data_IF_665820817067
#
_entry.id   IF_665820817067
#
_cell.length_a   1.000
_cell.length_b   1.000
_cell.length_c   1.000
_cell.angle_alpha   90.00
_cell.angle_beta   90.00
_cell.angle_gamma   90.00
#
_symmetry.space_group_name_H-M   'P 1'
#
loop_
_entity.id
_entity.type
_entity.pdbx_description
1 polymer ?
#
# COMPACT_ATOMS: atom_id res chain seq x y z
N UNK A 1 7.34 9.37 -9.52
CA UNK A 1 7.37 8.40 -10.22
C UNK A 1 6.03 7.36 -10.69
N UNK A 2 6.05 7.16 -11.62
CA UNK A 2 5.03 6.68 -12.42
C UNK A 2 5.47 5.38 -13.55
N UNK A 3 4.22 4.60 -13.53
CA UNK A 3 4.29 3.27 -14.93
C UNK A 3 3.07 3.30 -15.50
N UNK A 4 3.40 3.36 -16.88
CA UNK A 4 2.31 3.88 -18.19
C UNK A 4 1.85 2.53 -18.47
N UNK A 5 0.62 2.73 -18.83
CA UNK A 5 -0.37 1.42 -19.23
C UNK A 5 -0.17 0.48 -17.84
N UNK A 6 -0.43 0.60 -16.54
CA UNK A 6 -0.70 0.07 -15.66
C UNK A 6 -1.46 0.64 -14.48
N UNK A 7 -2.26 -0.32 -13.77
CA UNK A 7 -3.32 -0.12 -12.91
C UNK A 7 -2.23 0.85 -11.85
N UNK A 8 -2.97 1.68 -11.25
CA UNK A 8 -1.90 2.84 -10.05
C UNK A 8 -1.10 3.55 -10.90
N UNK A 9 -1.28 4.01 -12.07
CA UNK A 9 0.02 4.41 -12.51
C UNK A 9 -0.59 5.63 -13.20
N UNK A 10 -0.70 5.88 -14.65
CA UNK A 10 -1.08 7.21 -14.87
C UNK A 10 -2.60 7.71 -14.92
N UNK A 11 -3.38 7.54 -14.27
CA UNK A 11 -4.43 7.62 -13.79
C UNK A 11 -4.59 8.50 -12.49
N UNK A 12 -3.35 7.94 -11.28
CA UNK A 12 -2.58 8.31 -10.15
C UNK A 12 -2.18 9.41 -10.00
N UNK A 13 -1.60 9.32 -11.05
CA UNK A 13 -0.27 10.64 -11.45
C UNK A 13 -1.09 12.04 -12.02
N UNK A 14 -1.75 11.51 -12.80
CA UNK A 14 -3.12 12.61 -13.15
C UNK A 14 -3.39 13.46 -11.89
N UNK A 15 -4.14 12.30 -11.35
CA UNK A 15 -4.60 12.56 -9.91
C UNK A 15 -3.57 13.63 -9.14
N UNK A 16 -2.60 13.01 -9.02
CA UNK A 16 -1.61 13.63 -8.22
C UNK A 16 -1.26 15.09 -8.64
N UNK A 17 -1.05 15.30 -10.01
CA UNK A 17 -0.94 16.55 -10.59
C UNK A 17 -2.21 17.75 -10.18
N UNK A 18 -3.40 17.68 -10.04
CA UNK A 18 -4.48 18.35 -10.29
C UNK A 18 -4.25 18.38 -9.27
N UNK A 19 -4.08 17.43 -7.71
CA UNK A 19 -4.33 18.02 -6.26
C UNK A 19 -2.52 19.00 -5.90
N UNK A 20 -1.90 19.07 -6.51
CA UNK A 20 -0.66 19.86 -6.24
C UNK A 20 -0.97 20.86 -6.75
N UNK A 21 -1.46 21.16 -7.93
CA UNK A 21 -1.99 22.21 -8.91
C UNK A 21 -2.61 23.02 -7.75
N UNK A 22 -3.74 22.63 -7.21
CA UNK A 22 -5.27 22.86 -6.82
C UNK A 22 -4.56 23.64 -5.24
N UNK A 23 -3.36 23.24 -4.87
CA UNK A 23 -2.40 23.60 -3.40
C UNK A 23 -1.17 24.79 -4.11
N UNK A 24 -1.40 24.95 -5.15
CA UNK A 24 -0.65 25.72 -5.73
C UNK A 24 0.99 25.63 -5.80
N UNK A 25 1.26 23.67 -5.67
CA UNK A 25 2.46 23.08 -5.74
C UNK A 25 2.41 22.39 -7.56
N UNK A 26 3.83 22.61 -7.83
CA UNK A 26 4.22 21.14 -8.80
C UNK A 26 4.91 20.33 -8.44
N UNK A 27 5.01 19.41 -9.30
CA UNK A 27 6.18 18.18 -8.97
C UNK A 27 7.46 18.61 -9.34
N UNK A 28 8.33 18.76 -8.73
CA UNK A 28 9.87 19.24 -9.20
C UNK A 28 10.54 18.33 -10.31
N UNK A 29 9.90 16.92 -10.49
CA UNK A 29 10.39 16.13 -11.07
C UNK A 29 9.44 14.59 -11.39
N UNK A 30 9.99 14.23 -12.61
CA UNK A 30 8.96 12.86 -12.85
C UNK A 30 10.05 11.89 -13.33
N UNK A 31 9.64 11.07 -13.08
CA UNK A 31 10.16 9.23 -13.44
C UNK A 31 9.31 8.91 -14.12
N UNK A 32 9.10 8.56 -15.49
CA UNK A 32 8.02 8.03 -15.75
C UNK A 32 8.46 6.85 -17.07
N UNK A 33 8.46 5.52 -17.27
CA UNK A 33 8.32 4.58 -18.33
C UNK A 33 7.63 3.88 -19.00
N UNK A 34 7.35 3.44 -19.93
CA UNK A 34 6.62 1.60 -20.26
C UNK A 34 7.05 0.99 -19.28
N UNK A 35 5.99 0.25 -18.69
CA UNK A 35 5.46 -0.84 -18.16
C UNK A 35 6.47 -2.30 -18.55
N UNK A 36 6.68 -3.13 -17.68
CA UNK A 36 6.94 -4.16 -18.38
C UNK A 36 5.90 -5.37 -18.79
N UNK A 37 4.74 -4.53 -18.18
CA UNK A 37 3.34 -5.20 -18.44
C UNK A 37 2.85 -4.82 -20.05
N UNK A 38 3.18 -4.31 -20.82
CA UNK A 38 2.88 -3.34 -21.94
C UNK A 38 3.73 -3.27 -22.83
N UNK A 39 5.25 -4.31 -22.43
CA UNK A 39 6.38 -4.49 -23.33
C UNK A 39 7.51 -3.77 -22.78
N UNK A 40 7.87 -3.30 -21.43
CA UNK A 40 8.67 -2.79 -21.06
C UNK A 40 9.44 -1.87 -21.68
N UNK A 41 9.94 -0.29 -21.07
CA UNK A 41 10.53 0.54 -21.78
C UNK A 41 12.41 -0.23 -21.87
N UNK A 42 12.85 0.06 -23.70
CA UNK A 42 14.06 -0.70 -23.52
C UNK A 42 15.15 0.16 -22.51
N UNK A 43 16.42 -0.40 -22.30
CA UNK A 43 16.74 -0.19 -21.23
C UNK A 43 17.66 1.44 -21.18
N UNK A 44 17.95 1.90 -22.05
CA UNK A 44 18.53 2.84 -22.63
C UNK A 44 17.48 4.00 -22.39
N UNK A 45 15.96 3.62 -22.57
CA UNK A 45 15.06 4.72 -22.20
C UNK A 45 15.11 4.64 -20.67
N UNK A 46 14.63 3.62 -20.09
CA UNK A 46 15.10 3.67 -18.44
C UNK A 46 16.12 4.09 -18.00
N UNK A 47 17.29 4.00 -17.82
CA UNK A 47 18.46 4.83 -17.87
C UNK A 47 18.41 6.44 -17.98
N UNK A 48 18.01 6.72 -19.13
CA UNK A 48 17.96 7.50 -19.72
C UNK A 48 16.50 8.80 -18.76
N UNK A 49 15.30 8.19 -18.60
CA UNK A 49 14.66 8.92 -17.58
C UNK A 49 15.19 8.69 -16.03
N UNK A 50 16.12 7.56 -15.43
CA UNK A 50 16.23 7.45 -14.48
C UNK A 50 17.42 8.73 -14.03
N UNK A 51 18.48 8.93 -15.16
CA UNK A 51 19.34 10.19 -14.95
C UNK A 51 18.47 11.31 -14.84
N UNK A 52 17.70 12.08 -15.79
CA UNK A 52 16.82 12.57 -15.74
C UNK A 52 16.23 13.20 -14.16
N UNK A 53 15.48 12.18 -13.68
CA UNK A 53 14.90 12.48 -12.64
C UNK A 53 15.94 12.40 -11.06
N UNK A 54 17.03 11.80 -11.38
CA UNK A 54 17.63 11.51 -10.27
C UNK A 54 18.92 12.58 -9.92
N UNK A 55 18.86 13.49 -11.14
CA UNK A 55 19.23 14.66 -11.16
C UNK A 55 18.46 15.85 -10.28
N UNK A 56 17.42 15.47 -10.30
CA UNK A 56 16.44 16.96 -10.03
C UNK A 56 16.72 16.98 -8.22
N UNK A 57 17.36 16.01 -8.19
CA UNK A 57 17.61 16.15 -6.46
C UNK A 57 16.28 15.95 -5.72
N UNK A 58 15.19 14.87 -6.02
CA UNK A 58 13.98 15.29 -5.27
C UNK A 58 14.37 15.03 -3.61
N UNK A 59 13.66 15.72 -2.71
CA UNK A 59 13.07 15.17 -0.81
C UNK A 59 12.50 14.71 -1.04
N UNK A 60 11.03 14.25 -1.58
CA UNK A 60 10.15 13.26 -1.25
C UNK A 60 9.74 12.43 -2.84
N UNK A 61 9.53 11.23 -2.86
CA UNK A 61 9.11 11.09 -4.03
C UNK A 61 7.65 10.02 -3.86
N UNK A 62 6.49 10.09 -4.80
CA UNK A 62 5.21 9.78 -4.42
C UNK A 62 5.61 8.49 -5.52
N UNK A 63 4.98 7.41 -5.30
CA UNK A 63 5.08 5.79 -6.27
C UNK A 63 3.97 5.67 -6.49
N UNK A 64 3.57 5.84 -8.01
CA UNK A 64 2.29 5.38 -8.52
C UNK A 64 2.68 3.82 -9.77
N UNK A 65 2.72 2.80 -8.93
CA UNK A 65 2.85 1.42 -10.23
C UNK A 65 2.38 0.44 -9.10
N UNK A 66 2.18 -0.65 -10.52
CA UNK A 66 2.19 -2.05 -9.77
C UNK A 66 3.29 -2.55 -8.79
N UNK A 67 3.11 -3.83 -8.36
CA UNK A 67 4.66 -4.53 -7.82
C UNK A 67 5.09 -5.29 -8.83
N UNK A 68 5.49 -4.48 -9.89
CA UNK A 68 6.27 -5.19 -11.01
C UNK A 68 7.60 -5.15 -10.85
N UNK A 69 8.55 -5.38 -11.81
CA UNK A 69 10.02 -5.38 -12.00
C UNK A 69 10.47 -3.88 -12.07
N UNK A 70 9.95 -3.06 -12.68
CA UNK A 70 10.26 -1.68 -13.20
C UNK A 70 10.15 -0.56 -11.96
N UNK A 71 8.85 -1.28 -11.04
CA UNK A 71 8.63 -0.76 -9.65
C UNK A 71 9.93 -1.11 -8.75
N UNK A 72 10.20 -2.29 -8.52
CA UNK A 72 11.59 -3.29 -8.09
C UNK A 72 12.71 -2.30 -7.88
N UNK A 73 12.73 -2.35 -10.12
CA UNK A 73 14.20 -1.26 -9.84
C UNK A 73 14.48 -0.04 -9.59
N UNK A 74 13.36 0.56 -9.78
CA UNK A 74 13.00 2.15 -9.69
C UNK A 74 13.04 2.23 -7.74
N UNK A 75 12.75 1.73 -7.30
CA UNK A 75 12.45 2.19 -5.88
C UNK A 75 13.96 1.17 -5.12
N UNK A 76 14.77 0.05 -5.53
CA UNK A 76 16.33 -0.15 -5.48
C UNK A 76 17.29 1.10 -5.96
N UNK A 77 16.70 1.21 -7.01
CA UNK A 77 17.85 2.75 -6.82
C UNK A 77 17.40 4.37 -6.94
N UNK A 78 16.53 4.59 -6.02
CA UNK A 78 16.44 5.29 -5.08
C UNK A 78 17.16 5.11 -3.90
N UNK A 79 16.56 3.94 -3.08
CA UNK A 79 17.30 3.79 -2.25
C UNK A 79 19.15 3.82 -1.98
N UNK A 80 19.53 3.79 -3.10
CA UNK A 80 21.06 3.63 -3.52
C UNK A 80 21.43 4.21 -3.95
N UNK A 81 21.62 5.18 -4.96
CA UNK A 81 21.80 6.39 -5.52
C UNK A 81 22.17 7.61 -4.60
N UNK A 82 23.46 8.00 -4.41
CA UNK A 82 23.65 9.08 -3.81
C UNK A 82 22.76 10.37 -3.74
N UNK A 83 22.51 10.71 -5.01
CA UNK A 83 21.40 11.92 -5.55
C UNK A 83 19.84 11.72 -4.66
N UNK A 84 19.43 10.43 -4.75
CA UNK A 84 18.52 10.30 -4.30
C UNK A 84 18.16 9.08 -3.14
N UNK A 85 18.47 8.62 -2.10
CA UNK A 85 18.92 7.86 -1.32
C UNK A 85 18.65 8.82 0.25
N UNK A 86 18.52 9.74 0.36
CA UNK A 86 18.26 10.74 1.24
C UNK A 86 17.06 11.44 0.87
N UNK A 87 15.84 10.73 0.25
CA UNK A 87 14.64 11.37 0.25
C UNK A 87 13.72 10.39 0.41
N UNK A 88 12.33 11.27 0.81
CA UNK A 88 11.41 10.55 1.54
C UNK A 88 10.65 9.28 0.36
N UNK A 89 10.73 8.20 0.98
CA UNK A 89 9.81 7.46 0.07
C UNK A 89 8.48 7.26 0.20
N UNK A 90 7.05 7.98 -0.15
CA UNK A 90 5.82 7.90 -0.04
C UNK A 90 5.52 6.57 -0.88
N UNK A 91 4.90 5.72 -0.75
CA UNK A 91 3.80 4.69 -1.24
C UNK A 91 2.60 4.29 -1.17
N UNK A 92 1.74 3.96 -2.34
CA UNK A 92 0.38 3.32 -1.17
C UNK A 92 0.49 2.04 -0.97
N UNK A 93 -0.74 1.57 0.05
CA UNK A 93 -0.89 -0.11 0.24
C UNK A 93 -0.57 -0.84 -0.34
N UNK A 94 -0.74 -0.73 -1.94
CA UNK A 94 -0.62 -1.79 -2.54
C UNK A 94 1.09 -1.90 -3.18
N UNK A 95 1.82 -1.21 -2.54
CA UNK A 95 3.12 -0.87 -2.71
C UNK A 95 3.93 -1.65 -1.09
N UNK A 96 3.26 -1.61 -0.25
CA UNK A 96 3.65 -1.96 0.86
C UNK A 96 4.78 -3.13 1.41
N UNK A 97 4.31 -4.00 0.39
CA UNK A 97 5.44 -5.66 0.86
C UNK A 97 6.04 -5.16 -0.04
N UNK A 98 6.34 -4.45 -1.29
CA UNK A 98 7.54 -4.34 -1.96
C UNK A 98 8.27 -3.43 -1.41
N UNK A 99 7.72 -2.23 -0.93
CA UNK A 99 8.67 -1.31 -0.73
C UNK A 99 9.49 -1.67 0.91
N UNK A 100 8.83 -2.43 1.86
CA UNK A 100 9.43 -3.19 3.16
C UNK A 100 10.35 -3.68 2.86
N UNK A 101 10.38 -5.03 1.76
CA UNK A 101 10.97 -5.96 1.46
C UNK A 101 12.35 -5.05 0.87
N UNK A 102 12.31 -4.26 -0.04
CA UNK A 102 13.67 -3.32 -0.85
C UNK A 102 14.05 -2.69 0.57
N UNK A 103 13.20 -1.99 1.64
CA UNK A 103 13.99 -0.91 1.76
C UNK A 103 15.08 -2.18 3.20
N UNK A 104 14.16 -3.13 3.55
CA UNK A 104 14.86 -4.17 4.57
C UNK A 104 16.31 -4.62 3.87
N UNK A 105 16.42 -4.96 2.57
CA UNK A 105 17.46 -5.21 1.88
C UNK A 105 17.94 -4.19 1.32
N UNK A 106 18.11 -3.06 1.27
CA UNK A 106 19.06 -2.15 0.86
C UNK A 106 19.87 -1.76 2.43
N UNK A 107 19.11 -1.49 3.55
CA UNK A 107 19.60 -1.15 5.10
C UNK A 107 20.50 -2.99 5.33
N UNK A 108 20.05 -3.79 4.35
CA UNK A 108 21.49 -4.95 5.17
C UNK A 108 22.32 -4.97 4.10
N UNK A 109 22.27 -4.27 2.81
CA UNK A 109 23.30 -4.10 2.15
C UNK A 109 23.94 -2.66 2.65
N UNK A 110 23.69 -1.90 3.66
CA UNK A 110 25.01 -1.03 3.92
C UNK A 110 24.47 0.65 3.89
N UNK A 111 22.79 0.57 3.90
CA UNK A 111 22.23 2.37 3.58
C UNK A 111 21.53 2.05 4.93
N UNK A 112 21.90 3.17 5.21
CA UNK A 112 21.83 3.81 6.53
C UNK A 112 19.93 3.84 6.61
N UNK A 113 19.69 3.42 8.12
CA UNK A 113 18.46 3.38 8.37
C UNK A 113 17.69 4.53 8.70
N UNK A 114 17.09 4.69 8.43
CA UNK A 114 16.84 6.15 8.50
C UNK A 114 14.96 6.50 8.85
N UNK A 115 14.92 6.57 10.42
CA UNK A 115 13.11 6.18 11.06
C UNK A 115 12.56 6.86 10.01
N UNK A 116 10.78 7.14 9.32
CA UNK A 116 10.17 7.48 9.20
C UNK A 116 10.44 8.02 7.43
N UNK A 117 11.63 7.35 6.79
CA UNK A 117 11.83 7.64 5.45
C UNK A 117 10.92 7.26 4.44
N UNK A 118 10.44 6.07 5.06
CA UNK A 118 9.60 4.97 4.54
C UNK A 118 8.52 5.40 4.69
N UNK A 119 6.91 6.25 3.99
CA UNK A 119 5.45 6.61 4.37
C UNK A 119 4.86 5.49 3.62
N UNK A 120 4.16 4.64 3.95
CA UNK A 120 2.85 4.10 3.83
C UNK A 120 1.71 4.30 3.30
N UNK A 121 0.73 4.44 3.00
CA UNK A 121 -0.74 4.43 3.34
C UNK A 121 -1.06 3.22 3.71
N UNK A 122 -1.82 3.06 4.63
CA UNK A 122 -3.05 2.16 5.27
C UNK A 122 -4.40 2.13 4.99
N UNK A 123 -5.43 1.07 4.54
CA UNK A 123 -7.14 1.48 4.69
C UNK A 123 -7.51 1.36 5.93
N UNK A 124 -6.90 1.20 6.87
CA UNK A 124 -7.14 0.77 8.55
C UNK A 124 -6.19 1.01 9.49
N UNK A 125 -6.41 1.13 10.64
CA UNK A 125 -5.58 0.79 12.02
C UNK A 125 -4.26 -0.31 11.67
N UNK A 126 -3.33 -0.25 12.47
CA UNK A 126 -2.57 -1.69 12.40
C UNK A 126 -3.26 -1.83 14.03
N UNK A 127 -3.10 -3.30 13.73
CA UNK A 127 -3.38 -4.49 14.81
C UNK A 127 -3.29 -3.93 15.69
N UNK A 128 -2.04 -3.25 16.19
CA UNK A 128 -1.69 -2.96 17.74
C UNK A 128 -2.42 -1.44 18.16
N UNK A 129 -3.13 -1.10 17.46
CA UNK A 129 -3.81 0.07 17.45
C UNK A 129 -4.89 0.49 18.50
N UNK A 130 -4.53 0.23 19.80
CA UNK A 130 -6.03 -0.35 20.70
C UNK A 130 -6.54 0.96 20.97
N UNK A 131 -6.63 2.10 20.37
CA UNK A 131 -7.14 3.40 20.49
C UNK A 131 -8.77 3.45 19.79
N UNK A 132 -8.64 2.35 18.69
CA UNK A 132 -9.84 2.28 18.20
C UNK A 132 -10.71 0.89 18.99
N UNK A 133 -11.67 0.83 19.48
CA UNK A 133 -12.78 -0.44 19.74
C UNK A 133 -13.15 -1.13 18.50
N UNK A 134 -13.05 -1.20 17.64
CA UNK A 134 -12.84 -2.09 16.54
C UNK A 134 -11.56 -2.79 16.57
N UNK A 135 -10.35 -2.08 16.84
CA UNK A 135 -9.22 -3.46 16.80
C UNK A 135 -9.36 -3.95 17.95
N UNK A 136 -9.51 -3.82 19.10
CA UNK A 136 -9.63 -4.27 20.63
C UNK A 136 -10.73 -4.96 20.42
N UNK A 137 -11.82 -5.42 19.41
CA UNK A 137 -12.53 -6.39 19.01
C UNK A 137 -11.95 -7.50 18.38
N UNK A 138 -11.21 -6.73 17.34
CA UNK A 138 -10.53 -7.58 16.51
C UNK A 138 -9.54 -8.46 17.20
N UNK A 139 -8.52 -8.25 17.80
CA UNK A 139 -7.34 -8.90 18.71
C UNK A 139 -8.10 -9.75 19.72
N UNK A 140 -9.51 -9.38 20.12
CA UNK A 140 -10.07 -10.54 20.30
C UNK A 140 -10.74 -11.91 19.91
N UNK A 141 -11.50 -11.67 18.78
CA UNK A 141 -12.25 -12.26 17.91
C UNK A 141 -10.69 -13.12 17.06
N UNK A 142 -10.01 -12.77 16.79
CA UNK A 142 -8.29 -12.90 16.06
C UNK A 142 -7.82 -14.03 16.96
N UNK A 143 -7.18 -13.54 18.29
CA UNK A 143 -6.81 -14.83 19.35
C UNK A 143 -7.75 -15.44 19.54
N UNK A 144 -9.14 -15.73 19.12
CA UNK A 144 -9.99 -16.89 19.60
C UNK A 144 -9.84 -17.62 18.64
N UNK A 145 -10.01 -17.27 17.22
CA UNK A 145 -9.65 -17.73 16.02
C UNK A 145 -8.62 -18.70 15.39
N UNK A 146 -7.26 -18.37 15.67
CA UNK A 146 -5.82 -18.50 15.56
C UNK A 146 -5.63 -19.62 17.04
N UNK A 147 -6.28 -19.41 18.01
CA UNK A 147 -6.02 -20.62 18.76
C UNK A 147 -7.12 -21.97 18.69
N UNK A 148 -7.85 -21.69 17.68
CA UNK A 148 -8.24 -22.60 17.46
C UNK A 148 -8.37 -23.26 15.88
N UNK A 149 -7.43 -22.22 15.33
CA UNK A 149 -6.94 -23.02 13.84
C UNK A 149 -5.81 -24.19 14.13
N UNK A 150 -6.00 -25.10 12.79
CA UNK A 150 -4.80 -26.07 13.01
C UNK A 150 -3.81 -25.09 12.99
N UNK A 151 -2.53 -25.42 13.17
CA UNK A 151 -1.56 -23.94 13.19
C UNK A 151 -0.68 -24.22 11.65
N UNK A 152 -1.27 -24.65 11.06
CA UNK A 152 -0.80 -24.97 9.30
C UNK A 152 0.12 -23.90 8.94
N UNK A 153 0.29 -22.96 9.72
CA UNK A 153 1.16 -21.66 9.42
C UNK A 153 1.82 -21.02 11.02
N UNK A 154 2.84 -21.18 10.93
CA UNK A 154 3.09 -21.52 12.81
C UNK A 154 3.47 -20.49 13.53
N UNK A 155 2.52 -19.41 13.05
CA UNK A 155 2.63 -17.92 13.77
C UNK A 155 1.89 -18.52 14.86
N UNK A 156 2.35 -17.61 15.80
CA UNK A 156 1.48 -17.88 17.85
C UNK A 156 0.14 -17.32 17.18
N UNK A 157 -0.78 -17.07 18.69
CA UNK A 157 -2.31 -16.55 18.72
C UNK A 157 -2.12 -14.95 18.56
N UNK A 158 -0.87 -14.32 18.67
CA UNK A 158 -0.78 -12.89 19.06
C UNK A 158 0.33 -12.34 17.38
N UNK A 159 0.83 -13.22 16.71
CA UNK A 159 1.43 -13.06 15.50
C UNK A 159 1.01 -11.70 14.99
N UNK A 160 0.33 -11.03 14.70
CA UNK A 160 -0.65 -10.14 14.34
C UNK A 160 -0.38 -8.51 14.98
N UNK A 161 0.39 -8.69 16.31
CA UNK A 161 0.87 -7.83 17.00
C UNK A 161 2.38 -7.43 16.64
N UNK A 162 3.00 -8.50 15.99
CA UNK A 162 4.57 -8.79 16.15
C UNK A 162 4.67 -8.23 14.58
N UNK A 163 4.12 -8.60 13.84
CA UNK A 163 4.33 -8.27 12.15
C UNK A 163 3.00 -7.29 12.00
N UNK A 164 3.32 -5.67 11.68
CA UNK A 164 2.68 -4.84 11.08
C UNK A 164 2.00 -5.37 10.06
N UNK A 165 2.88 -6.03 8.50
CA UNK A 165 2.28 -6.14 7.52
C UNK A 165 1.27 -7.01 7.30
N UNK A 166 1.36 -8.12 8.31
CA UNK A 166 0.45 -9.51 8.54
C UNK A 166 -0.61 -9.01 9.03
N UNK A 167 -0.46 -8.16 10.38
CA UNK A 167 -1.44 -7.58 11.28
C UNK A 167 -2.54 -6.47 10.83
N UNK A 168 -1.59 -5.56 9.58
CA UNK A 168 -2.50 -4.86 8.96
C UNK A 168 -3.59 -5.57 7.97
N UNK A 169 -3.07 -6.39 7.02
CA UNK A 169 -3.65 -7.72 6.38
C UNK A 169 -4.84 -7.97 6.70
N UNK A 170 -4.44 -8.82 8.05
CA UNK A 170 -5.35 -9.42 8.80
C UNK A 170 -6.62 -8.67 9.54
N UNK A 171 -6.36 -7.24 9.78
CA UNK A 171 -7.80 -6.31 9.89
C UNK A 171 -8.16 -6.08 8.54
N UNK A 172 -7.45 -5.69 8.01
CA UNK A 172 -8.36 -5.04 6.47
C UNK A 172 -9.45 -6.37 6.06
N UNK A 173 -9.14 -7.75 6.16
CA UNK A 173 -9.87 -9.59 6.00
C UNK A 173 -10.62 -9.27 7.48
N UNK A 174 -10.71 -8.91 8.16
CA UNK A 174 -11.49 -9.15 9.24
C UNK A 174 -12.53 -8.13 8.88
N UNK A 175 -12.20 -6.66 8.34
CA UNK A 175 -13.10 -5.65 8.34
C UNK A 175 -14.41 -6.23 7.28
N UNK A 176 -13.70 -6.29 6.40
CA UNK A 176 -14.52 -6.80 5.23
C UNK A 176 -15.40 -8.43 5.60
N UNK A 177 -14.81 -8.99 6.10
CA UNK A 177 -15.78 -10.05 6.80
C UNK A 177 -17.11 -9.61 7.61
N UNK A 178 -16.98 -8.80 8.83
CA UNK A 178 -18.07 -8.25 9.36
C UNK A 178 -18.76 -7.50 8.88
N UNK A 179 -18.37 -6.73 7.62
CA UNK A 179 -19.05 -6.17 6.51
C UNK A 179 -20.02 -6.71 6.18
N UNK A 180 -19.85 -8.12 5.56
CA UNK A 180 -20.28 -8.70 4.66
C UNK A 180 -21.53 -9.79 5.83
N UNK A 181 -20.48 -10.35 6.88
CA UNK A 181 -22.06 -10.64 8.10
C UNK A 181 -22.75 -9.93 8.38
N UNK A 182 -22.74 -8.67 8.74
CA UNK A 182 -23.58 -7.38 9.02
C UNK A 182 -24.71 -7.89 7.73
N UNK A 183 -23.90 -7.45 6.41
CA UNK A 183 -24.81 -7.38 5.41
C UNK A 183 -25.72 -8.34 5.36
N UNK A 184 -24.84 -9.81 5.16
CA UNK A 184 -26.30 -11.05 5.01
C UNK A 184 -27.24 -11.47 6.26
N UNK A 185 -26.77 -10.83 7.74
CA UNK A 185 -27.70 -10.97 8.49
C UNK A 185 -29.04 -10.10 8.71
N UNK A 186 -29.35 -9.82 7.44
CA UNK A 186 -30.25 -8.56 7.20
C UNK A 186 -31.22 -9.70 6.47
N UNK A 187 -32.26 -10.30 6.84
CA UNK A 187 -33.12 -11.06 5.89
C UNK A 187 -34.01 -9.99 4.74
N UNK A 188 -34.35 -8.68 4.69
CA UNK A 188 -35.10 -7.87 4.38
C UNK A 188 -34.31 -7.62 2.85
N UNK A 189 -33.57 -7.83 2.57
CA UNK A 189 -31.74 -6.79 2.29
C UNK A 189 -31.05 -8.25 1.41
N UNK A 190 -31.43 -9.08 1.40
CA UNK A 190 -30.85 -10.47 0.95
C UNK A 190 -32.14 -11.24 0.72
N UNK A 191 -32.97 -10.52 0.20
CA UNK A 191 -34.06 -11.20 -0.61
C UNK A 191 -33.44 -11.32 -2.23
N UNK A 192 -32.63 -10.44 -3.30
CA UNK A 192 -32.22 -10.82 -3.99
C UNK A 192 -31.44 -9.73 -4.13
N UNK A 193 -31.01 -9.91 -5.41
CA UNK A 193 -28.99 -9.15 -6.06
C UNK A 193 -29.58 -7.93 -6.08
N UNK A 194 -30.69 -7.23 -6.49
CA UNK A 194 -30.75 -5.74 -6.38
C UNK A 194 -31.35 -5.18 -5.15
N UNK A 195 -31.84 -5.75 -3.97
CA UNK A 195 -31.95 -5.05 -2.74
C UNK A 195 -30.62 -5.49 -2.16
N UNK A 196 -29.69 -6.11 -2.02
CA UNK A 196 -28.79 -6.14 -1.44
C UNK A 196 -27.87 -5.43 -1.97
N UNK A 197 -27.73 -5.13 -3.55
CA UNK A 197 -26.55 -4.17 -3.51
C UNK A 197 -27.41 -2.76 -3.25
N UNK A 198 -28.96 -2.48 -3.42
CA UNK A 198 -28.93 -1.32 -2.88
C UNK A 198 -28.59 -0.86 -1.23
N UNK A 199 -28.29 -2.28 -0.21
CA UNK A 199 -27.93 -2.20 0.69
C UNK A 199 -26.52 -1.60 1.00
N UNK A 200 -25.79 -1.91 0.29
CA UNK A 200 -24.28 -1.49 0.67
C UNK A 200 -24.33 -0.15 0.72
N UNK A 201 -24.71 0.45 -0.20
CA UNK A 201 -24.31 2.18 0.19
C UNK A 201 -25.43 2.63 1.00
N UNK A 202 -25.91 2.45 2.33
CA UNK A 202 -26.90 2.72 3.36
C UNK A 202 -25.91 2.60 4.15
N UNK A 203 -25.07 3.78 4.53
CA UNK A 203 -24.52 4.02 5.71
C UNK A 203 -24.85 3.79 6.56
N UNK A 204 -25.62 3.30 7.09
CA UNK A 204 -26.76 2.83 8.61
C UNK A 204 -26.40 1.63 9.20
N UNK A 205 -25.94 1.04 8.33
CA UNK A 205 -25.57 -0.79 8.95
C UNK A 205 -24.33 -0.80 9.42
N UNK A 206 -23.11 -0.06 8.99
CA UNK A 206 -21.90 -0.53 8.99
C UNK A 206 -20.96 0.77 9.92
N UNK A 207 -21.33 -0.19 11.46
CA UNK A 207 -20.17 0.25 12.37
C UNK A 207 -19.88 -0.92 12.89
N UNK A 208 -18.26 -0.77 12.17
CA UNK A 208 -17.16 -1.23 12.48
C UNK A 208 -16.34 -0.76 13.61
#
# INVERSE_FOLDING_TARGET
MYLQGVSFGDREYAQAQRVMLGMGYELSGVFSVESSWTGGAEKEVFEAAWEAFADTRPQAVIVFGSPINDTVIFVGRMLTDRRTAGAYLLAPLVLQDLVLSMWRGAVAGGVEFVPGQVITTGTNPLAKDTEYEAIQRFQTVMRAYLEKSDHTHNAGADHFLKDDGDGEMMVAGWIAGEVLSQALGSREWVKNRTSFLASLYNQRRYVV
#
